data_IF_765233188503
#
_entry.id   IF_765233188503
#
_cell.length_a   1.000
_cell.length_b   1.000
_cell.length_c   1.000
_cell.angle_alpha   90.00
_cell.angle_beta   90.00
_cell.angle_gamma   90.00
#
_symmetry.space_group_name_H-M   'P 1'
#
loop_
_entity.id
_entity.type
_entity.pdbx_description
1 polymer ?
#
# COMPACT_ATOMS: atom_id res chain seq x y z
N UNK A 1 8.23 -2.49 13.92
CA UNK A 1 7.15 -3.43 13.78
C UNK A 1 5.93 -3.16 15.04
N UNK A 2 5.01 -2.59 13.97
CA UNK A 2 3.73 -1.99 15.12
C UNK A 2 3.05 -2.65 15.22
N UNK A 3 2.53 -2.64 16.17
CA UNK A 3 1.42 -4.32 17.21
C UNK A 3 0.47 -4.63 15.91
N UNK A 4 -0.05 -4.24 14.90
CA UNK A 4 -0.55 -4.73 14.36
C UNK A 4 0.03 -5.88 13.17
N UNK A 5 0.93 -5.93 12.83
CA UNK A 5 1.76 -6.91 11.85
C UNK A 5 1.96 -7.65 12.40
N UNK A 6 2.11 -8.32 13.45
CA UNK A 6 1.69 -9.70 13.66
C UNK A 6 0.79 -10.59 13.55
N UNK A 7 -0.22 -9.55 13.85
CA UNK A 7 -2.12 -10.11 13.28
C UNK A 7 -2.41 -10.67 12.08
N UNK A 8 -1.51 -9.34 11.39
CA UNK A 8 -2.34 -9.36 9.76
C UNK A 8 -1.27 -10.55 9.29
N UNK A 9 -0.15 -10.66 9.86
CA UNK A 9 0.97 -11.78 9.04
C UNK A 9 1.21 -12.94 9.85
N UNK A 10 0.56 -13.12 10.74
CA UNK A 10 0.54 -14.71 11.84
C UNK A 10 -0.73 -15.27 11.20
N UNK A 11 -1.72 -14.63 11.39
CA UNK A 11 -3.76 -15.20 11.58
C UNK A 11 -4.19 -14.40 10.66
N UNK A 12 -3.89 -13.59 9.65
CA UNK A 12 -5.44 -13.13 8.77
C UNK A 12 -4.86 -13.14 7.35
N UNK A 13 -3.72 -13.49 7.47
CA UNK A 13 -2.89 -13.21 5.65
C UNK A 13 -2.81 -15.43 5.88
N UNK A 14 -2.36 -16.17 6.42
CA UNK A 14 -2.80 -17.83 6.51
C UNK A 14 -3.96 -18.05 6.18
N UNK A 15 -5.14 -17.51 6.83
CA UNK A 15 -6.21 -17.97 7.09
C UNK A 15 -7.01 -17.59 5.88
N UNK A 16 -6.82 -16.54 5.03
CA UNK A 16 -6.98 -16.45 3.89
C UNK A 16 -6.22 -16.57 2.45
N UNK A 17 -4.64 -17.32 2.96
CA UNK A 17 -4.48 -17.45 1.79
C UNK A 17 -3.52 -16.03 0.73
N UNK A 18 -3.30 -15.18 1.96
CA UNK A 18 -3.07 -13.86 1.53
C UNK A 18 -1.73 -13.74 1.28
N UNK A 19 -1.22 -12.67 0.01
CA UNK A 19 0.94 -12.67 0.30
C UNK A 19 0.00 -10.88 1.58
N UNK A 20 1.20 -10.52 2.07
CA UNK A 20 1.20 -9.23 2.87
C UNK A 20 2.68 -8.74 2.29
N UNK A 21 2.06 -7.34 2.07
CA UNK A 21 3.00 -6.38 1.45
C UNK A 21 3.16 -5.18 2.69
N UNK A 22 4.16 -4.89 2.68
CA UNK A 22 4.83 -3.90 3.32
C UNK A 22 5.27 -2.47 2.61
N UNK A 23 4.39 -1.37 2.70
CA UNK A 23 5.21 -0.41 2.03
C UNK A 23 5.23 1.19 2.60
N UNK A 24 6.83 0.89 2.64
CA UNK A 24 7.41 2.03 3.57
C UNK A 24 6.60 3.70 3.07
N UNK A 25 5.75 4.44 3.38
CA UNK A 25 5.85 5.78 3.26
C UNK A 25 6.78 6.71 2.50
N UNK A 26 6.77 7.23 1.74
CA UNK A 26 7.95 8.23 0.85
C UNK A 26 7.88 9.04 2.19
N UNK A 27 9.59 9.51 2.02
CA UNK A 27 10.49 10.44 3.04
C UNK A 27 10.38 10.07 4.37
N UNK A 28 9.67 8.31 4.61
CA UNK A 28 10.44 8.18 5.75
C UNK A 28 11.00 6.50 5.41
N UNK A 29 12.00 6.31 6.13
CA UNK A 29 13.33 5.42 6.43
C UNK A 29 14.30 5.68 5.57
N UNK A 30 15.03 4.40 5.07
CA UNK A 30 16.09 4.96 4.37
C UNK A 30 15.86 4.47 2.82
N UNK A 31 14.59 4.56 2.30
CA UNK A 31 14.32 4.88 0.66
C UNK A 31 13.50 5.83 0.42
N UNK A 32 14.21 6.84 0.06
CA UNK A 32 13.66 8.16 -0.53
C UNK A 32 13.21 8.29 -2.25
N UNK A 33 12.87 9.30 -2.42
CA UNK A 33 12.36 9.51 -3.49
C UNK A 33 13.45 10.09 -4.06
N UNK A 34 14.19 11.20 -3.19
CA UNK A 34 15.66 12.18 -3.50
C UNK A 34 16.91 11.49 -3.16
N UNK A 35 17.61 11.27 -4.01
CA UNK A 35 18.44 9.89 -3.91
C UNK A 35 20.02 11.39 -3.97
N UNK A 36 20.71 10.68 -3.16
CA UNK A 36 22.09 11.34 -2.86
C UNK A 36 21.94 12.86 -2.19
N UNK A 37 21.30 13.25 -1.57
CA UNK A 37 20.90 14.17 -0.98
C UNK A 37 19.85 14.05 -0.04
N UNK A 38 19.47 15.24 1.23
CA UNK A 38 18.38 15.43 1.62
C UNK A 38 17.38 15.98 0.98
N UNK A 39 15.93 15.94 0.67
CA UNK A 39 15.28 16.81 0.18
C UNK A 39 14.70 18.01 0.78
N UNK A 40 14.70 19.05 -0.01
CA UNK A 40 14.15 20.74 0.83
C UNK A 40 13.58 20.72 0.90
N UNK A 41 12.96 21.62 1.64
CA UNK A 41 11.61 21.94 2.03
C UNK A 41 10.50 22.39 0.83
N UNK A 42 11.06 22.82 -0.32
CA UNK A 42 9.86 22.87 -1.14
C UNK A 42 9.59 22.09 -2.06
N UNK A 43 10.56 20.81 -2.05
CA UNK A 43 10.80 19.16 -2.33
C UNK A 43 9.36 18.63 -1.18
N UNK A 44 9.69 18.47 0.23
CA UNK A 44 9.20 18.20 0.54
C UNK A 44 7.42 18.81 0.60
N UNK A 45 7.43 19.97 0.44
CA UNK A 45 5.77 20.58 0.07
C UNK A 45 5.21 19.92 -0.80
N UNK A 46 5.67 19.92 -2.28
CA UNK A 46 5.58 19.46 -3.27
C UNK A 46 4.71 17.66 -3.23
N UNK A 47 5.71 17.06 -2.44
CA UNK A 47 5.88 15.60 -2.73
C UNK A 47 5.97 14.75 -1.17
N UNK A 48 5.79 15.21 -0.32
CA UNK A 48 5.27 14.37 1.04
C UNK A 48 3.14 15.22 0.97
N UNK A 49 3.05 14.15 0.22
CA UNK A 49 1.64 14.14 0.15
C UNK A 49 0.61 12.95 0.08
N UNK A 50 -0.44 12.90 0.99
CA UNK A 50 -1.66 11.79 0.74
C UNK A 50 -1.66 11.58 -0.24
N UNK A 51 -2.47 11.97 -1.39
CA UNK A 51 -2.25 11.76 -2.44
C UNK A 51 -1.40 10.83 -3.36
N UNK A 52 0.09 11.37 -3.09
CA UNK A 52 0.89 10.67 -3.77
C UNK A 52 1.76 9.73 -3.06
N UNK A 53 1.39 9.53 -1.73
CA UNK A 53 1.50 7.89 -1.08
C UNK A 53 0.72 7.28 -1.55
N UNK A 54 -0.76 7.50 -1.56
CA UNK A 54 -1.63 6.33 -2.29
C UNK A 54 -1.06 6.17 -3.63
N UNK A 55 -0.78 7.08 -4.64
CA UNK A 55 -0.13 6.76 -6.26
C UNK A 55 1.12 5.82 -5.54
N UNK A 56 2.26 5.48 -5.05
CA UNK A 56 2.64 4.69 -4.89
C UNK A 56 2.71 3.18 -4.18
N UNK A 57 1.24 3.32 -3.36
CA UNK A 57 0.76 2.37 -2.99
C UNK A 57 -0.21 1.47 -4.17
N UNK A 58 -0.60 2.10 -4.94
CA UNK A 58 -1.35 1.60 -6.40
C UNK A 58 0.10 1.21 -6.83
N UNK A 59 1.15 1.24 -7.61
CA UNK A 59 2.02 0.97 -8.04
C UNK A 59 2.86 -0.13 -7.76
N UNK A 60 3.14 0.31 -6.58
CA UNK A 60 3.70 -1.20 -5.74
C UNK A 60 2.87 -2.49 -5.87
N UNK A 61 1.47 -2.11 -5.58
CA UNK A 61 0.64 -3.15 -5.40
C UNK A 61 0.52 -3.71 -6.70
N UNK A 62 0.03 -2.62 -7.96
CA UNK A 62 0.51 -3.14 -8.90
C UNK A 62 1.88 -4.20 -9.74
N UNK A 63 2.76 -3.74 -9.34
CA UNK A 63 4.19 -4.34 -9.36
C UNK A 63 3.96 -6.08 -8.78
N UNK A 64 3.55 -6.09 -7.80
CA UNK A 64 3.11 -7.59 -6.96
C UNK A 64 2.07 -8.25 -7.34
N UNK A 65 0.96 -7.60 -7.25
CA UNK A 65 0.25 -8.47 -8.01
C UNK A 65 0.67 -9.32 -9.82
N UNK A 66 1.20 -8.83 -10.49
CA UNK A 66 2.25 -9.34 -11.94
C UNK A 66 2.85 -9.99 -11.25
N UNK A 67 4.30 -9.73 -10.22
CA UNK A 67 5.02 -10.70 -10.21
C UNK A 67 4.48 -12.47 -9.08
N UNK A 68 2.69 -12.13 -8.65
CA UNK A 68 2.14 -13.42 -8.01
C UNK A 68 1.13 -13.66 -9.36
N UNK A 69 1.19 -13.51 -10.32
CA UNK A 69 0.44 -13.82 -11.58
C UNK A 69 -1.27 -13.69 -11.19
N UNK A 70 -1.72 -12.55 -10.72
CA UNK A 70 -2.91 -11.83 -10.17
C UNK A 70 -3.27 -10.77 -10.81
N UNK A 71 -2.49 -9.99 -11.62
CA UNK A 71 -3.05 -8.98 -12.15
C UNK A 71 -4.55 -8.77 -13.15
N UNK A 72 -4.77 -9.35 -12.60
CA UNK A 72 -6.70 -9.46 -13.14
C UNK A 72 -7.02 -8.40 -12.53
N UNK A 73 -8.18 -7.44 -13.20
CA UNK A 73 -8.94 -6.52 -12.45
C UNK A 73 -10.28 -7.00 -12.46
N UNK A 74 -10.83 -7.71 -13.12
CA UNK A 74 -12.24 -8.05 -13.43
C UNK A 74 -12.29 -9.03 -12.21
N UNK A 75 -13.31 -8.32 -10.87
CA UNK A 75 -13.70 -9.11 -9.94
C UNK A 75 -13.90 -10.49 -10.15
N UNK A 76 -14.62 -10.84 -11.26
CA UNK A 76 -15.08 -12.45 -11.96
C UNK A 76 -14.03 -13.09 -11.98
N UNK A 77 -12.57 -12.50 -12.40
CA UNK A 77 -11.46 -12.94 -12.79
C UNK A 77 -11.21 -14.42 -11.97
N UNK A 78 -10.79 -15.64 -12.37
CA UNK A 78 -10.04 -16.74 -11.15
C UNK A 78 -8.81 -16.35 -10.49
N UNK A 79 -8.27 -15.48 -11.68
CA UNK A 79 -6.89 -15.03 -11.10
C UNK A 79 -6.69 -13.53 -10.93
N UNK A 80 -8.19 -13.14 -10.16
CA UNK A 80 -8.36 -11.94 -9.49
C UNK A 80 -7.69 -11.45 -7.90
N UNK A 81 -6.61 -11.15 -7.44
CA UNK A 81 -6.42 -10.92 -5.98
C UNK A 81 -7.02 -10.11 -5.44
N UNK A 82 -8.24 -9.95 -4.53
CA UNK A 82 -8.46 -9.26 -3.93
C UNK A 82 -7.35 -8.03 -2.90
N UNK A 83 -7.76 -7.03 -2.64
CA UNK A 83 -6.79 -5.71 -2.34
C UNK A 83 -7.11 -5.41 -1.03
N UNK A 84 -6.83 -5.58 0.06
CA UNK A 84 -7.23 -5.06 1.76
C UNK A 84 -5.78 -4.19 1.87
N UNK A 85 -6.56 -2.97 2.06
CA UNK A 85 -5.49 -2.49 2.73
C UNK A 85 -5.81 -2.16 4.80
N UNK A 86 -4.39 -2.48 5.68
CA UNK A 86 -4.88 -2.48 6.57
C UNK A 86 -4.04 -1.11 7.22
N UNK A 87 -4.07 -0.47 8.14
CA UNK A 87 -3.57 0.78 8.84
C UNK A 87 -3.80 0.83 10.66
N UNK A 88 -3.15 1.39 11.26
CA UNK A 88 -3.48 1.96 12.48
C UNK A 88 -2.96 3.83 12.92
N UNK A 89 -3.33 4.54 13.23
CA UNK A 89 -3.35 6.02 13.25
C UNK A 89 -3.19 6.40 12.11
N UNK A 90 -2.10 7.55 11.44
CA UNK A 90 -2.28 8.18 9.82
C UNK A 90 -2.16 6.85 8.67
N UNK A 91 -1.32 6.04 8.94
CA UNK A 91 -1.81 4.73 8.29
C UNK A 91 -3.02 3.97 8.22
N UNK A 92 -3.93 4.28 9.21
CA UNK A 92 -5.02 4.08 9.60
C UNK A 92 -5.97 4.73 8.39
N UNK A 93 -5.75 6.52 8.68
CA UNK A 93 -6.63 7.58 7.16
C UNK A 93 -6.37 6.84 6.24
N UNK A 94 -4.68 6.61 6.14
CA UNK A 94 -4.60 6.18 4.67
C UNK A 94 -5.00 5.05 4.11
N UNK A 95 -5.38 4.35 5.10
CA UNK A 95 -6.14 3.02 4.88
C UNK A 95 -7.27 3.35 3.88
N UNK A 96 -8.46 3.96 4.99
CA UNK A 96 -10.02 4.14 4.67
C UNK A 96 -9.57 5.32 3.40
N UNK A 97 -9.06 6.38 3.16
CA UNK A 97 -8.81 7.57 1.86
C UNK A 97 -8.10 6.38 0.64
N UNK A 98 -7.76 5.35 0.79
CA UNK A 98 -6.80 4.58 -0.37
C UNK A 98 -8.38 3.92 -1.03
N UNK A 99 -9.32 3.02 -0.03
CA UNK A 99 -10.56 2.43 -0.42
C UNK A 99 -11.14 4.03 -0.82
N UNK A 100 -11.75 5.05 -0.68
CA UNK A 100 -12.61 5.63 -1.14
C UNK A 100 -12.33 6.73 -2.27
N UNK A 101 -10.62 7.32 -2.45
CA UNK A 101 -10.22 7.68 -3.61
C UNK A 101 -10.33 6.77 -4.87
N UNK A 102 -9.37 5.16 -4.45
CA UNK A 102 -9.39 4.18 -5.72
C UNK A 102 -10.45 2.75 -5.41
N UNK A 103 -11.64 2.83 -5.23
CA UNK A 103 -12.75 1.75 -4.68
C UNK A 103 -12.49 1.10 -5.88
N UNK A 104 -12.09 0.76 -7.27
CA UNK A 104 -11.92 0.15 -7.97
C UNK A 104 -10.69 -1.23 -8.07
N UNK A 105 -9.88 -0.47 -7.32
CA UNK A 105 -8.38 -1.04 -6.86
C UNK A 105 -8.39 -2.10 -5.43
N UNK A 106 -8.69 -0.82 -4.40
CA UNK A 106 -9.09 -1.54 -3.40
C UNK A 106 -10.34 -2.13 -2.84
N UNK A 107 -10.14 -3.39 -2.54
CA UNK A 107 -11.60 -4.08 -1.62
C UNK A 107 -12.31 -3.84 -0.55
N UNK A 108 -11.22 -3.93 0.49
CA UNK A 108 -11.74 -3.45 1.62
C UNK A 108 -10.36 -3.01 2.42
N UNK A 109 -10.94 -1.99 3.40
CA UNK A 109 -9.83 -1.26 4.28
C UNK A 109 -10.21 -1.09 5.86
#
# INVERSE_FOLDING_TARGET
SGMLYPFVTNHLAPRFGAAVVQIEHRFYGPYQPIVGREATVDELLELLTPHQAMADMVRLTKHFKEELNCAQYNRSSKNYCPVITVGGSYPGFLSAMFRLVYPDFVDIS
#
